data_IF_960297497486
#
_entry.id   IF_960297497486
#
_cell.length_a   1.000
_cell.length_b   1.000
_cell.length_c   1.000
_cell.angle_alpha   90.00
_cell.angle_beta   90.00
_cell.angle_gamma   90.00
#
_symmetry.space_group_name_H-M   'P 1'
#
loop_
_entity.id
_entity.type
_entity.pdbx_description
1 polymer ?
#
# COMPACT_ATOMS: atom_id res chain seq x y z
N UNK A 1 -20.03 17.88 26.04
CA UNK A 1 -20.31 17.98 24.71
C UNK A 1 -21.86 16.71 24.62
N UNK A 2 -22.69 16.85 23.56
CA UNK A 2 -23.73 16.09 23.59
C UNK A 2 -23.72 15.13 22.67
N UNK A 3 -24.59 13.64 22.82
CA UNK A 3 -24.75 12.45 21.95
C UNK A 3 -24.16 12.63 20.66
N UNK A 4 -25.18 13.45 19.87
CA UNK A 4 -25.10 14.08 18.83
C UNK A 4 -24.01 14.39 18.41
N UNK A 5 -23.20 15.45 18.92
CA UNK A 5 -21.86 15.68 18.40
C UNK A 5 -20.93 14.73 18.35
N UNK A 6 -21.22 13.60 19.54
CA UNK A 6 -19.56 13.01 19.79
C UNK A 6 -20.01 11.76 18.30
N UNK A 7 -21.71 11.62 17.97
CA UNK A 7 -21.84 10.44 16.63
C UNK A 7 -21.04 11.22 15.49
N UNK A 8 -21.33 12.53 15.37
CA UNK A 8 -21.01 13.07 13.98
C UNK A 8 -19.42 13.53 13.92
N UNK A 9 -18.36 13.58 15.18
CA UNK A 9 -17.58 13.56 15.05
C UNK A 9 -16.59 11.77 15.16
N UNK A 10 -17.03 11.04 15.94
CA UNK A 10 -16.89 9.69 14.97
C UNK A 10 -16.96 9.40 13.37
N UNK A 11 -18.18 9.90 12.94
CA UNK A 11 -18.66 9.64 11.25
C UNK A 11 -17.83 10.43 10.63
N UNK A 12 -17.31 11.76 11.44
CA UNK A 12 -16.09 12.27 10.49
C UNK A 12 -14.63 11.66 10.58
N UNK A 13 -14.60 11.28 11.74
CA UNK A 13 -13.20 10.48 12.02
C UNK A 13 -13.20 9.31 11.04
N UNK A 14 -14.20 8.25 10.82
CA UNK A 14 -14.46 7.20 9.93
C UNK A 14 -14.13 7.41 8.57
N UNK A 15 -15.02 8.85 8.45
CA UNK A 15 -14.64 8.97 6.83
C UNK A 15 -13.68 9.39 6.37
N UNK A 16 -12.36 10.20 7.62
CA UNK A 16 -11.10 10.54 7.44
C UNK A 16 -10.48 9.02 6.88
N UNK A 17 -10.60 8.16 7.91
CA UNK A 17 -9.68 6.87 7.82
C UNK A 17 -10.56 5.90 6.17
N UNK A 18 -11.74 6.06 6.02
CA UNK A 18 -12.18 5.70 5.03
C UNK A 18 -11.22 6.28 3.16
N UNK A 19 -11.12 7.26 3.55
CA UNK A 19 -10.42 8.16 2.40
C UNK A 19 -8.80 7.85 2.52
N UNK A 20 -8.25 8.19 3.37
CA UNK A 20 -6.52 7.34 3.51
C UNK A 20 -6.34 6.23 3.33
N UNK A 21 -7.88 5.02 3.40
CA UNK A 21 -7.69 3.51 3.12
C UNK A 21 -7.85 3.58 1.55
N UNK A 22 -8.77 4.54 0.78
CA UNK A 22 -8.71 4.50 -0.24
C UNK A 22 -7.38 5.24 -1.31
N UNK A 23 -6.90 6.10 -0.63
CA UNK A 23 -5.33 6.51 -1.02
C UNK A 23 -4.10 5.44 -1.14
N UNK A 24 -4.29 4.87 -0.10
CA UNK A 24 -3.54 3.37 0.61
C UNK A 24 -3.56 2.35 -1.03
N UNK A 25 -5.20 1.83 -1.07
CA UNK A 25 -5.60 1.04 -1.75
C UNK A 25 -4.79 1.69 -3.63
N UNK A 26 -5.60 2.68 -3.73
CA UNK A 26 -4.52 3.12 -5.51
C UNK A 26 -3.30 3.43 -5.25
N UNK A 27 -2.54 3.97 -4.48
CA UNK A 27 -1.07 3.72 -4.13
C UNK A 27 -0.43 2.27 -4.14
N UNK A 28 -0.90 1.42 -3.22
CA UNK A 28 -0.55 -0.04 -3.81
C UNK A 28 -1.12 -0.40 -4.98
N UNK A 29 -2.23 -0.43 -5.70
CA UNK A 29 -2.45 -0.89 -7.06
C UNK A 29 -0.99 -0.27 -7.88
N UNK A 30 -1.43 1.42 -8.06
CA UNK A 30 -0.08 1.46 -9.01
C UNK A 30 1.07 1.64 -8.86
N UNK A 31 1.65 1.15 -7.57
CA UNK A 31 3.26 0.80 -7.69
C UNK A 31 3.35 -0.98 -7.63
N UNK A 32 2.29 -1.59 -7.34
CA UNK A 32 2.36 -3.08 -7.43
C UNK A 32 2.59 -3.72 -9.14
N UNK A 33 1.34 -2.50 -10.00
CA UNK A 33 1.72 -2.83 -11.36
C UNK A 33 2.88 -2.13 -12.14
N UNK A 34 3.59 -1.24 -11.92
CA UNK A 34 4.41 -0.45 -12.18
C UNK A 34 5.90 -1.57 -11.58
N UNK A 35 5.97 -2.47 -10.65
CA UNK A 35 6.94 -3.21 -10.05
C UNK A 35 6.65 -4.38 -11.21
N UNK A 36 5.88 -4.87 -11.26
CA UNK A 36 5.37 -5.65 -12.24
C UNK A 36 5.98 -5.89 -13.56
N UNK A 37 5.98 -4.35 -14.48
CA UNK A 37 6.04 -4.23 -15.09
C UNK A 37 7.57 -3.96 -15.53
N UNK A 38 8.14 -3.64 -14.37
CA UNK A 38 9.77 -3.14 -13.97
C UNK A 38 10.36 -4.87 -14.22
N UNK A 39 10.02 -5.56 -13.10
CA UNK A 39 10.23 -6.98 -12.94
C UNK A 39 9.72 -8.05 -14.58
N UNK A 40 9.28 -7.58 -15.06
CA UNK A 40 8.95 -8.81 -15.96
C UNK A 40 9.60 -8.42 -17.34
N UNK A 41 9.51 -7.03 -17.86
CA UNK A 41 9.47 -6.50 -18.96
C UNK A 41 10.86 -5.69 -19.06
N UNK A 42 11.75 -5.72 -18.43
CA UNK A 42 13.12 -4.93 -17.91
C UNK A 42 13.82 -6.04 -16.91
N UNK A 43 13.99 -6.36 -15.93
CA UNK A 43 15.02 -6.91 -14.90
C UNK A 43 14.89 -8.46 -15.31
N UNK A 44 14.05 -8.96 -15.56
CA UNK A 44 14.19 -10.58 -15.96
C UNK A 44 14.63 -10.70 -17.09
N UNK A 45 14.35 -9.69 -18.32
CA UNK A 45 14.63 -9.89 -19.52
C UNK A 45 16.34 -9.57 -19.60
N UNK A 46 16.63 -8.48 -18.67
CA UNK A 46 18.25 -8.39 -18.57
C UNK A 46 18.97 -9.28 -18.18
N UNK A 47 18.09 -9.37 -16.82
CA UNK A 47 18.83 -10.55 -16.22
C UNK A 47 19.29 -12.16 -16.92
N UNK A 48 18.48 -12.40 -17.83
CA UNK A 48 18.90 -13.79 -18.94
C UNK A 48 19.61 -13.22 -20.04
N UNK A 49 19.66 -12.12 -20.19
CA UNK A 49 20.77 -11.84 -21.67
C UNK A 49 22.01 -12.19 -20.96
N UNK A 50 22.73 -12.70 -22.04
CA UNK A 50 24.04 -13.36 -21.92
C UNK A 50 24.52 -12.57 -23.37
N UNK A 51 25.69 -11.71 -23.30
CA UNK A 51 26.53 -11.18 -23.67
C UNK A 51 27.40 -11.90 -24.30
N UNK A 52 27.74 -12.99 -24.15
CA UNK A 52 29.00 -13.76 -24.01
C UNK A 52 28.89 -14.11 -25.39
N UNK A 53 27.53 -14.95 -25.87
CA UNK A 53 27.02 -15.70 -26.52
C UNK A 53 27.09 -14.93 -28.06
N UNK A 54 27.10 -13.88 -27.93
CA UNK A 54 26.75 -12.85 -29.32
C UNK A 54 27.88 -12.44 -29.92
N UNK A 55 29.07 -13.05 -29.86
CA UNK A 55 30.07 -13.02 -30.67
C UNK A 55 31.60 -12.71 -30.16
N UNK A 56 32.29 -12.77 -31.32
CA UNK A 56 33.92 -13.05 -31.09
C UNK A 56 34.61 -11.47 -30.93
N UNK A 57 34.09 -10.73 -30.58
CA UNK A 57 34.88 -9.05 -31.15
C UNK A 57 35.21 -8.30 -29.62
N UNK A 58 35.13 -9.46 -29.02
CA UNK A 58 35.09 -9.48 -27.51
C UNK A 58 36.31 -8.42 -26.22
N UNK A 59 36.69 -9.54 -26.12
CA UNK A 59 37.58 -8.76 -25.12
C UNK A 59 37.04 -8.10 -24.42
N UNK A 60 37.95 -6.51 -24.19
CA UNK A 60 37.80 -5.75 -22.77
C UNK A 60 36.04 -5.09 -23.41
N UNK A 61 36.01 -5.19 -24.39
CA UNK A 61 34.28 -4.22 -24.33
C UNK A 61 33.21 -4.94 -24.01
N UNK A 62 33.41 -6.48 -24.19
CA UNK A 62 32.36 -7.48 -23.99
C UNK A 62 32.53 -7.63 -22.30
N UNK A 63 33.54 -7.51 -21.57
CA UNK A 63 33.67 -7.71 -20.23
C UNK A 63 32.88 -6.24 -19.43
N UNK A 64 33.39 -5.23 -20.10
CA UNK A 64 32.93 -3.79 -19.85
C UNK A 64 31.17 -4.05 -19.60
N UNK A 65 30.80 -4.31 -21.11
CA UNK A 65 29.41 -4.44 -20.94
C UNK A 65 28.52 -5.13 -20.20
N UNK A 66 29.43 -6.42 -19.61
CA UNK A 66 29.02 -7.48 -18.86
C UNK A 66 28.42 -6.77 -17.07
N UNK A 67 30.08 -6.71 -16.79
CA UNK A 67 30.45 -5.91 -15.52
C UNK A 67 29.10 -4.38 -15.88
N UNK A 68 28.99 -3.62 -16.23
CA UNK A 68 27.70 -2.60 -16.46
C UNK A 68 26.52 -3.17 -17.02
N UNK A 69 25.97 -4.53 -16.91
CA UNK A 69 24.89 -4.50 -17.20
C UNK A 69 24.56 -5.44 -15.49
N UNK A 70 25.78 -6.08 -15.27
CA UNK A 70 25.77 -7.16 -13.56
C UNK A 70 25.19 -5.54 -12.84
N UNK A 71 25.70 -4.47 -12.49
CA UNK A 71 26.01 -3.67 -12.07
C UNK A 71 24.29 -3.22 -11.93
N UNK A 72 24.09 -2.87 -13.06
CA UNK A 72 22.57 -1.98 -13.42
C UNK A 72 21.18 -3.33 -12.67
N UNK A 73 21.47 -4.31 -12.76
CA UNK A 73 20.93 -5.93 -12.28
C UNK A 73 20.78 -5.38 -10.70
N UNK A 74 22.22 -5.24 -10.55
CA UNK A 74 22.30 -5.58 -8.77
C UNK A 74 21.03 -3.96 -8.38
N UNK A 75 21.78 -2.82 -8.92
CA UNK A 75 20.82 -1.85 -8.37
C UNK A 75 19.16 -2.09 -8.49
N UNK A 76 19.18 -2.48 -9.91
CA UNK A 76 17.39 -2.96 -9.66
C UNK A 76 17.06 -3.79 -8.64
N UNK A 77 17.51 -5.10 -8.71
CA UNK A 77 16.92 -5.58 -7.98
C UNK A 77 17.11 -5.08 -6.16
N UNK A 78 18.27 -4.20 -6.06
CA UNK A 78 17.86 -3.56 -4.69
C UNK A 78 16.60 -2.86 -4.73
N UNK A 79 16.22 -1.80 -6.02
CA UNK A 79 15.03 -1.17 -5.85
C UNK A 79 14.02 -1.78 -5.54
N UNK A 80 13.85 -3.11 -6.55
CA UNK A 80 12.33 -3.91 -6.27
C UNK A 80 12.26 -4.29 -4.68
N UNK A 81 13.45 -4.89 -4.25
CA UNK A 81 13.33 -5.07 -2.93
C UNK A 81 12.63 -4.17 -1.91
N UNK A 82 13.65 -2.74 -2.20
CA UNK A 82 12.64 -1.87 -1.64
C UNK A 82 11.35 -1.20 -1.77
N UNK A 83 11.14 -1.60 -3.01
CA UNK A 83 9.66 -1.14 -3.65
C UNK A 83 8.73 -2.55 -2.57
N UNK A 84 8.83 -3.63 -2.92
CA UNK A 84 8.38 -5.10 -2.26
C UNK A 84 8.24 -4.11 -0.82
N UNK A 85 8.97 -3.92 -0.07
CA UNK A 85 8.95 -3.58 1.30
C UNK A 85 8.27 -2.32 1.68
N UNK A 86 8.03 -1.25 0.43
CA UNK A 86 7.22 -0.35 0.51
C UNK A 86 5.37 -0.76 0.55
N UNK A 87 5.61 -1.86 0.14
CA UNK A 87 3.98 -2.43 -0.77
C UNK A 87 3.80 -3.00 0.66
N UNK A 88 4.42 -3.48 1.43
CA UNK A 88 4.24 -4.50 2.39
C UNK A 88 3.64 -3.58 3.72
N UNK A 89 4.83 -2.05 3.92
CA UNK A 89 4.30 -1.22 4.82
C UNK A 89 2.69 -0.47 4.53
N UNK A 90 2.60 -0.49 3.08
CA UNK A 90 1.40 0.28 2.81
C UNK A 90 0.02 -0.81 3.29
N UNK A 91 0.40 -2.04 2.96
CA UNK A 91 -0.56 -3.10 2.81
C UNK A 91 -0.92 -3.23 4.23
N UNK A 92 -0.08 -3.19 5.70
CA UNK A 92 -0.16 -3.25 7.23
C UNK A 92 -0.47 -1.39 7.34
N UNK A 93 -0.26 -0.30 6.55
CA UNK A 93 -1.14 0.39 7.21
C UNK A 93 -3.17 0.86 6.60
N UNK A 94 -2.80 -0.41 5.97
CA UNK A 94 -4.39 -0.29 5.21
C UNK A 94 -4.96 -1.43 6.25
N UNK A 95 -4.03 -2.28 6.55
CA UNK A 95 -5.08 -3.07 7.85
C UNK A 95 -5.41 -2.73 9.09
N UNK A 96 -4.52 -1.44 9.78
CA UNK A 96 -4.47 -0.88 10.44
C UNK A 96 -5.49 0.12 10.50
N UNK A 97 -6.04 1.05 9.33
CA UNK A 97 -6.76 1.67 9.05
C UNK A 97 -8.62 0.82 9.04
N UNK A 98 -8.55 -0.36 8.34
CA UNK A 98 -9.68 -1.06 8.49
C UNK A 98 -10.21 -1.50 9.99
N UNK A 99 -8.67 -1.70 10.82
CA UNK A 99 -9.01 -1.78 12.21
C UNK A 99 -10.25 -0.04 13.14
N UNK A 100 -9.21 0.89 12.43
CA UNK A 100 -9.60 1.81 13.08
C UNK A 100 -11.24 2.34 12.70
N UNK A 101 -11.47 2.08 11.24
CA UNK A 101 -12.70 2.01 10.90
C UNK A 101 -13.86 1.57 11.34
N UNK A 102 -13.17 -0.09 11.65
CA UNK A 102 -14.61 -1.08 12.44
C UNK A 102 -14.29 -0.43 14.10
N UNK A 103 -13.67 0.54 14.98
CA UNK A 103 -13.31 0.72 16.17
C UNK A 103 -14.81 2.28 15.81
N UNK A 104 -14.46 2.44 15.18
CA UNK A 104 -15.80 4.68 14.56
C UNK A 104 -17.12 3.60 14.46
N UNK A 105 -16.79 2.45 14.03
CA UNK A 105 -17.88 1.61 13.87
C UNK A 105 -19.03 1.15 15.34
N UNK A 106 -18.32 0.58 16.22
CA UNK A 106 -18.63 -0.06 17.25
C UNK A 106 -18.67 1.21 18.01
N UNK A 107 -18.11 2.03 17.56
CA UNK A 107 -18.14 3.48 18.99
C UNK A 107 -19.50 4.31 18.25
N UNK A 108 -19.84 4.36 17.25
CA UNK A 108 -21.10 4.88 17.07
C UNK A 108 -22.24 3.88 16.98
N UNK A 109 -22.20 3.18 16.93
CA UNK A 109 -23.18 1.84 17.16
C UNK A 109 -23.27 2.04 18.87
N UNK A 110 -23.12 2.60 19.58
CA UNK A 110 -22.74 2.32 20.97
C UNK A 110 -23.47 3.41 21.30
N UNK A 111 -22.70 4.56 21.04
CA UNK A 111 -23.65 5.88 21.19
C UNK A 111 -25.10 5.78 20.87
N UNK A 112 -25.29 5.73 19.66
CA UNK A 112 -26.64 5.60 19.11
C UNK A 112 -27.67 4.48 20.01
N UNK A 113 -26.94 3.43 20.50
CA UNK A 113 -27.80 2.69 21.93
C UNK A 113 -27.82 3.47 22.76
N UNK A 114 -26.98 4.06 23.36
CA UNK A 114 -27.30 4.94 24.40
C UNK A 114 -28.14 5.84 24.59
N UNK A 115 -28.19 6.85 22.88
CA UNK A 115 -28.83 7.60 22.63
C UNK A 115 -30.85 7.04 22.44
N UNK A 116 -30.73 5.89 21.70
CA UNK A 116 -31.70 4.83 21.81
C UNK A 116 -32.31 4.88 23.10
N UNK A 117 -31.64 4.74 24.10
CA UNK A 117 -31.84 4.15 25.38
C UNK A 117 -32.72 5.36 26.16
N UNK A 118 -32.07 7.00 26.05
CA UNK A 118 -32.46 8.22 26.85
C UNK A 118 -33.51 8.26 26.13
N UNK A 119 -33.49 8.64 24.51
CA UNK A 119 -35.10 8.53 24.15
C UNK A 119 -36.35 7.82 24.86
N UNK A 120 -36.01 6.65 24.93
CA UNK A 120 -37.17 5.90 25.25
C UNK A 120 -37.36 5.93 26.68
N UNK A 121 -36.84 6.13 27.94
CA UNK A 121 -36.73 6.81 28.63
C UNK A 121 -37.63 7.86 28.84
N UNK A 122 -37.11 8.88 28.47
CA UNK A 122 -37.49 10.25 28.47
C UNK A 122 -39.39 9.82 27.61
N UNK A 123 -39.62 9.03 26.58
CA UNK A 123 -41.44 8.70 26.06
C UNK A 123 -42.21 8.03 27.17
N UNK A 124 -41.14 7.42 28.04
CA UNK A 124 -42.19 6.62 28.95
C UNK A 124 -42.22 7.68 30.39
N UNK A 125 -41.63 8.68 30.76
CA UNK A 125 -42.03 9.50 31.73
C UNK A 125 -43.07 10.75 30.88
#
# INVERSE_FOLDING_TARGET
MGLHSRIEEKKAEKRGYERDLAYCEEAYEYISQNLSVIEDDIYNPDKAYDITNSGEWLGKLELDADENRNDICSELSGKISETSNLLSAIDRTMERLRELIRECEEEIEAIEEELRARESSTSIM
#
